data_IF_007629025051
#
_entry.id   IF_007629025051
#
_cell.length_a   1.000
_cell.length_b   1.000
_cell.length_c   1.000
_cell.angle_alpha   90.00
_cell.angle_beta   90.00
_cell.angle_gamma   90.00
#
_symmetry.space_group_name_H-M   'P 1'
#
loop_
_entity.id
_entity.type
_entity.pdbx_description
1 polymer ?
#
# COMPACT_ATOMS: atom_id res chain seq x y z
N UNK A 1 11.92 -16.27 17.82
CA UNK A 1 10.70 -15.66 17.18
C UNK A 1 10.83 -14.04 17.57
N UNK A 2 10.13 -13.31 16.43
CA UNK A 2 10.04 -11.82 16.81
C UNK A 2 8.62 -11.87 17.25
N UNK A 3 8.41 -11.30 17.86
CA UNK A 3 7.50 -10.91 19.25
C UNK A 3 6.56 -9.73 18.19
N UNK A 4 5.76 -9.89 17.86
CA UNK A 4 4.91 -8.90 16.97
C UNK A 4 3.64 -8.31 17.64
N UNK A 5 3.10 -8.79 18.95
CA UNK A 5 1.78 -8.74 19.70
C UNK A 5 1.58 -7.45 20.04
N UNK A 6 2.70 -6.34 20.02
CA UNK A 6 2.40 -4.81 19.92
C UNK A 6 1.61 -4.60 18.87
N UNK A 7 1.56 -4.78 17.97
CA UNK A 7 0.71 -4.71 16.34
C UNK A 7 -0.58 -5.41 16.43
N UNK A 8 -0.84 -6.41 16.94
CA UNK A 8 -1.91 -6.86 17.46
C UNK A 8 -3.15 -6.22 17.88
N UNK A 9 -2.78 -4.78 18.70
CA UNK A 9 -3.90 -3.93 18.50
C UNK A 9 -4.10 -3.27 17.55
N UNK A 10 -5.19 -3.40 17.25
CA UNK A 10 -5.52 -2.49 15.79
C UNK A 10 -6.18 -1.80 16.76
N UNK A 11 -6.25 -0.31 17.42
CA UNK A 11 -7.00 0.05 17.63
C UNK A 11 -7.78 0.37 16.53
N UNK A 12 -9.20 0.72 16.06
CA UNK A 12 -9.41 1.09 15.01
C UNK A 12 -9.73 2.80 14.73
N UNK A 13 -8.44 2.99 14.09
CA UNK A 13 -8.42 3.87 13.07
C UNK A 13 -9.42 3.90 12.09
N UNK A 14 -10.50 4.43 12.31
CA UNK A 14 -11.28 5.12 11.35
C UNK A 14 -11.10 6.06 10.66
N UNK A 15 -10.30 5.42 9.33
CA UNK A 15 -9.74 6.26 8.27
C UNK A 15 -11.34 7.20 8.17
N UNK A 16 -10.77 8.66 7.96
CA UNK A 16 -11.87 9.59 7.72
C UNK A 16 -11.66 9.30 6.27
N UNK A 17 -11.87 8.27 5.26
CA UNK A 17 -12.63 7.98 3.84
C UNK A 17 -13.35 9.56 3.31
N UNK A 18 -12.06 10.28 2.66
CA UNK A 18 -13.26 11.84 1.97
C UNK A 18 -14.09 11.56 1.45
N UNK A 19 -15.36 12.66 1.52
CA UNK A 19 -16.57 11.95 1.32
C UNK A 19 -16.86 11.94 -0.31
N UNK A 20 -15.96 12.68 -0.76
CA UNK A 20 -15.16 13.05 -2.38
C UNK A 20 -14.92 11.93 -2.53
N UNK A 21 -15.17 11.09 -4.11
CA UNK A 21 -14.73 10.09 -4.42
C UNK A 21 -13.67 10.83 -5.42
N UNK A 22 -12.43 9.86 -4.57
CA UNK A 22 -11.03 10.40 -5.08
C UNK A 22 -10.51 9.17 -6.38
N UNK A 23 -9.64 9.81 -7.43
CA UNK A 23 -9.61 8.98 -8.30
C UNK A 23 -8.22 8.12 -7.80
N UNK A 24 -8.57 6.76 -7.35
CA UNK A 24 -7.35 5.66 -7.03
C UNK A 24 -6.36 5.89 -8.20
N UNK A 25 -5.22 5.95 -8.08
CA UNK A 25 -4.35 5.57 -8.84
C UNK A 25 -3.10 4.89 -8.14
N UNK A 26 -2.44 3.79 -9.15
CA UNK A 26 -1.39 2.77 -8.83
C UNK A 26 0.05 3.21 -8.51
N UNK A 27 0.72 3.30 -7.19
CA UNK A 27 1.52 3.32 -7.37
C UNK A 27 2.72 2.43 -7.93
N UNK A 28 3.46 3.11 -8.57
CA UNK A 28 4.91 2.66 -9.57
C UNK A 28 5.75 2.58 -8.88
N UNK A 29 5.87 2.99 -7.37
CA UNK A 29 7.42 2.64 -6.47
C UNK A 29 7.36 3.31 -5.18
N UNK A 30 8.00 3.19 -4.30
CA UNK A 30 7.81 3.51 -3.09
C UNK A 30 9.56 3.90 -2.18
N UNK A 31 9.54 5.23 -1.74
CA UNK A 31 11.26 4.93 -1.22
C UNK A 31 10.86 5.84 0.60
N UNK A 32 11.92 6.05 1.10
CA UNK A 32 12.24 6.40 2.59
C UNK A 32 12.56 7.64 1.99
N UNK A 33 12.04 8.91 2.88
CA UNK A 33 12.21 10.55 2.95
C UNK A 33 13.43 10.56 3.86
N UNK A 34 14.18 11.84 3.90
CA UNK A 34 14.82 11.90 5.06
C UNK A 34 14.98 11.98 6.42
N UNK A 35 13.32 11.85 6.47
CA UNK A 35 12.93 11.93 7.99
C UNK A 35 12.25 10.26 8.23
N UNK A 36 12.99 9.35 7.79
CA UNK A 36 12.67 7.95 7.51
C UNK A 36 11.27 7.74 7.16
N UNK A 37 9.95 8.24 6.87
CA UNK A 37 8.88 8.39 6.43
C UNK A 37 8.76 7.45 4.84
N UNK A 38 7.70 6.59 4.91
CA UNK A 38 7.27 5.89 3.40
C UNK A 38 6.88 6.74 2.97
N UNK A 39 7.40 7.23 1.46
CA UNK A 39 6.30 8.15 0.28
C UNK A 39 6.26 7.05 -0.27
N UNK A 40 4.93 7.01 -1.16
CA UNK A 40 4.57 6.33 -2.53
C UNK A 40 4.61 7.15 -3.78
N UNK A 41 5.19 6.65 -4.55
CA UNK A 41 5.14 7.41 -5.80
C UNK A 41 4.19 7.20 -6.87
N UNK A 42 3.64 7.31 -7.71
CA UNK A 42 2.56 7.46 -8.81
C UNK A 42 2.98 8.09 -9.95
N UNK A 43 3.48 7.95 -10.99
CA UNK A 43 2.76 8.29 -12.29
C UNK A 43 1.57 8.25 -12.65
N UNK A 44 1.67 9.54 -13.72
CA UNK A 44 0.11 9.69 -14.12
C UNK A 44 -0.02 8.46 -15.49
N UNK A 45 -1.46 7.85 -15.39
CA UNK A 45 -1.45 6.61 -15.52
C UNK A 45 -1.31 7.03 -17.31
N UNK A 46 0.28 6.36 -17.78
CA UNK A 46 -0.32 6.57 -19.15
C UNK A 46 -1.30 5.50 -19.80
N UNK A 47 -2.22 6.12 -20.37
CA UNK A 47 -3.08 5.59 -20.74
C UNK A 47 -3.84 4.05 -20.49
N UNK A 48 -4.60 4.32 -19.56
CA UNK A 48 -6.15 3.08 -19.17
C UNK A 48 -5.52 1.51 -19.39
N UNK A 49 -3.58 1.20 -19.15
CA UNK A 49 -3.66 -0.49 -19.03
C UNK A 49 -4.01 -0.51 -17.57
N UNK A 50 -4.78 -1.38 -17.46
CA UNK A 50 -5.70 -1.94 -16.41
C UNK A 50 -4.11 -3.36 -16.38
N UNK A 51 -3.28 -2.86 -15.61
CA UNK A 51 -2.50 -4.19 -15.00
C UNK A 51 -2.68 -5.36 -14.22
N UNK A 52 -3.06 -6.21 -14.28
CA UNK A 52 -3.87 -6.80 -13.88
C UNK A 52 -3.03 -6.84 -12.66
N UNK A 53 -3.30 -7.16 -11.32
CA UNK A 53 -2.91 -6.84 -10.48
C UNK A 53 -2.19 -8.74 -9.80
N UNK A 54 -1.62 -9.55 -10.12
CA UNK A 54 -1.47 -10.51 -9.88
C UNK A 54 -0.53 -10.71 -8.36
N UNK A 55 -1.14 -11.15 -7.34
CA UNK A 55 -0.93 -11.02 -6.14
C UNK A 55 -0.31 -12.69 -6.18
N UNK A 56 1.35 -12.52 -6.57
CA UNK A 56 2.22 -13.64 -6.77
C UNK A 56 1.73 -14.01 -5.23
N UNK A 57 1.37 -15.12 -5.06
CA UNK A 57 1.16 -16.15 -3.68
C UNK A 57 2.31 -16.68 -3.89
N UNK A 58 2.87 -16.44 -2.47
CA UNK A 58 4.24 -17.28 -1.97
C UNK A 58 4.32 -18.67 -1.39
N UNK A 59 4.90 -19.64 -2.50
CA UNK A 59 4.89 -20.98 -2.76
C UNK A 59 5.32 -21.36 -1.40
N UNK A 60 4.16 -22.04 -0.94
CA UNK A 60 4.66 -22.65 0.24
C UNK A 60 5.27 -24.17 0.26
N UNK A 61 6.70 -23.58 0.63
CA UNK A 61 7.91 -24.98 0.71
C UNK A 61 7.06 -25.79 1.64
N UNK A 62 6.68 -27.19 1.33
CA UNK A 62 6.50 -28.40 1.89
C UNK A 62 8.20 -29.37 2.77
#
# INVERSE_FOLDING_TARGET
MRDISAFHKTQPVQAKIPTTPETLVQATSWHRNAQGKIELVADKPSTQVQQALTCAAVPKSY
#
